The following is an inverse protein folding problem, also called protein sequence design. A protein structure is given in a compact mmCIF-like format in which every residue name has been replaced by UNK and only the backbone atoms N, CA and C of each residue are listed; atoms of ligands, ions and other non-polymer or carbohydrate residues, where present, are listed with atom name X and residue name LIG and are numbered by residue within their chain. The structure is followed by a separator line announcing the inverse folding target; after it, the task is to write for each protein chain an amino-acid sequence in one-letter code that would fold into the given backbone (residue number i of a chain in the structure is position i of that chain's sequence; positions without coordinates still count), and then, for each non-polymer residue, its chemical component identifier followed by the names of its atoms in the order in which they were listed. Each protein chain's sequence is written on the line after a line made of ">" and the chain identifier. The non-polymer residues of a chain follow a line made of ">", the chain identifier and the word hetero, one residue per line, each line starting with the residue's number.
data_IF_483521718036
#
_entry.id   IF_483521718036
#
_cell.length_a   1.000
_cell.length_b   1.000
_cell.length_c   1.000
_cell.angle_alpha   90.00
_cell.angle_beta   90.00
_cell.angle_gamma   90.00
#
_symmetry.space_group_name_H-M   'P 1'
#
loop_
_entity.id
_entity.type
_entity.pdbx_description
1 polymer ?
#
# COMPACT_ATOMS: atom_id res chain seq x y z
N UNK A 1 -11.67 14.46 7.28
CA UNK A 1 -10.16 14.19 7.38
C UNK A 1 -9.40 14.42 8.44
N UNK A 2 -9.08 14.19 9.70
CA UNK A 2 -8.98 14.89 10.73
C UNK A 2 -7.32 13.77 11.02
N UNK A 3 -5.63 14.56 11.31
CA UNK A 3 -4.76 13.99 12.12
C UNK A 3 -4.70 13.64 13.25
N UNK A 4 -3.93 13.06 14.15
CA UNK A 4 -3.70 12.68 15.06
C UNK A 4 -2.71 13.58 15.11
N UNK A 5 -1.97 13.72 16.62
CA UNK A 5 -0.89 14.66 16.82
C UNK A 5 0.19 13.51 16.62
N UNK A 6 0.08 12.51 16.67
CA UNK A 6 1.57 11.29 16.09
C UNK A 6 1.50 10.51 14.98
N UNK A 7 0.40 11.65 14.16
CA UNK A 7 0.89 10.85 12.54
C UNK A 7 2.37 10.50 12.34
N UNK A 8 2.45 9.45 11.21
CA UNK A 8 1.57 8.17 10.40
C UNK A 8 1.48 7.47 11.45
N UNK A 9 2.13 7.66 13.26
CA UNK A 9 2.08 6.37 13.67
C UNK A 9 0.69 6.05 14.45
N UNK A 10 -0.26 6.81 14.42
CA UNK A 10 -2.14 6.18 14.21
C UNK A 10 -2.76 6.84 12.79
N UNK A 11 -3.49 6.13 12.82
CA UNK A 11 -4.35 6.64 11.54
C UNK A 11 -5.15 8.01 11.66
N UNK A 12 -5.29 8.39 10.65
CA UNK A 12 -6.01 9.67 10.39
C UNK A 12 -7.54 9.26 10.42
N UNK A 13 -8.33 10.36 10.77
CA UNK A 13 -9.42 9.99 10.81
C UNK A 13 -10.60 10.40 9.88
N UNK A 14 -11.36 9.54 9.54
CA UNK A 14 -12.05 9.69 7.54
C UNK A 14 -13.57 9.97 8.70
N UNK A 15 -14.26 10.41 8.17
CA UNK A 15 -15.61 10.81 8.10
C UNK A 15 -16.18 11.72 6.82
N UNK A 16 -17.55 11.48 6.43
CA UNK A 16 -17.88 12.17 5.80
C UNK A 16 -19.25 13.08 6.19
N UNK A 17 -18.91 14.43 5.92
CA UNK A 17 -20.07 15.37 6.48
C UNK A 17 -21.17 15.46 6.05
N UNK A 18 -21.76 14.83 5.25
CA UNK A 18 -22.73 14.17 4.97
C UNK A 18 -22.89 12.97 4.80
N UNK A 19 -23.21 12.26 5.66
CA UNK A 19 -23.39 11.16 5.16
C UNK A 19 -24.29 9.95 4.22
N UNK A 20 -23.77 9.01 3.45
CA UNK A 20 -24.17 8.79 2.32
C UNK A 20 -25.01 6.75 2.46
N UNK A 21 -26.06 6.41 2.05
CA UNK A 21 -26.31 5.19 1.80
C UNK A 21 -25.48 4.09 1.69
N UNK A 22 -24.43 3.64 2.23
CA UNK A 22 -23.49 2.79 2.21
C UNK A 22 -23.22 1.71 3.18
N UNK A 23 -23.04 0.31 2.85
CA UNK A 23 -22.70 -1.22 4.26
C UNK A 23 -21.54 -0.61 5.43
N UNK A 24 -20.55 0.23 4.46
CA UNK A 24 -19.62 0.46 5.60
C UNK A 24 -19.45 1.38 5.94
N UNK A 25 -20.80 2.31 6.13
CA UNK A 25 -20.96 3.76 6.30
C UNK A 25 -21.14 4.40 7.36
N UNK A 26 -21.30 4.51 9.13
CA UNK A 26 -21.99 4.46 9.63
C UNK A 26 -22.69 5.73 9.78
N UNK A 27 -24.20 5.87 10.32
CA UNK A 27 -25.24 6.84 10.10
C UNK A 27 -24.43 8.12 10.43
N UNK A 28 -23.52 7.71 11.74
CA UNK A 28 -22.89 10.05 11.52
C UNK A 28 -21.40 10.12 10.87
N UNK A 29 -21.49 8.98 10.03
CA UNK A 29 -20.68 9.67 8.37
C UNK A 29 -19.31 9.01 9.17
N UNK A 30 -19.18 8.31 9.90
CA UNK A 30 -17.58 7.67 9.71
C UNK A 30 -17.78 6.30 8.96
N UNK A 31 -16.36 5.99 8.78
CA UNK A 31 -16.21 4.69 7.74
C UNK A 31 -15.64 3.93 8.36
N UNK A 32 -15.89 2.34 8.25
CA UNK A 32 -15.68 0.92 8.60
C UNK A 32 -14.53 0.65 7.79
N UNK A 33 -13.14 0.13 7.43
CA UNK A 33 -12.55 0.09 6.47
C UNK A 33 -10.48 -0.19 7.62
N UNK A 34 -10.59 -1.35 7.21
CA UNK A 34 -9.20 -2.21 8.17
C UNK A 34 -8.01 -1.25 7.89
N UNK A 35 -7.98 -0.41 6.99
CA UNK A 35 -6.72 0.65 6.25
C UNK A 35 -6.63 1.67 7.74
N UNK A 36 -8.30 1.60 8.68
CA UNK A 36 -8.31 3.16 9.02
C UNK A 36 -8.29 2.33 10.92
N UNK A 37 -7.95 1.32 10.66
CA UNK A 37 -7.80 0.67 12.41
C UNK A 37 -6.63 0.70 12.53
N UNK A 38 -6.33 0.67 14.53
CA UNK A 38 -5.00 0.76 14.89
C UNK A 38 -4.05 -0.39 14.41
N UNK A 39 -2.74 0.11 14.92
CA UNK A 39 -1.36 -0.77 14.21
C UNK A 39 -1.37 -1.69 15.20
N UNK A 40 -1.26 -3.37 15.03
CA UNK A 40 -1.06 -4.44 15.59
C UNK A 40 -1.78 -5.53 14.86
N UNK A 41 -1.43 -6.71 15.69
CA UNK A 41 -2.05 -7.88 15.04
C UNK A 41 -3.26 -7.84 16.18
N UNK A 42 -4.66 -8.10 15.88
CA UNK A 42 -5.85 -8.42 16.30
C UNK A 42 -6.28 -10.08 16.02
N UNK A 43 -5.82 -10.70 17.07
CA UNK A 43 -6.08 -12.20 16.62
C UNK A 43 -7.85 -12.24 16.85
N UNK A 44 -8.51 -11.35 16.92
CA UNK A 44 -10.05 -11.51 17.42
C UNK A 44 -11.22 -10.76 16.19
N UNK A 45 -10.46 -10.46 15.31
CA UNK A 45 -10.97 -9.15 14.16
C UNK A 45 -10.78 -10.28 12.96
N UNK A 46 -9.80 -11.31 12.31
CA UNK A 46 -9.51 -11.86 11.27
C UNK A 46 -8.66 -11.05 10.78
N UNK A 47 -8.29 -9.68 10.92
CA UNK A 47 -7.51 -9.03 9.31
C UNK A 47 -6.57 -9.10 9.72
N UNK A 48 -5.29 -9.01 8.93
CA UNK A 48 -4.06 -9.60 9.08
C UNK A 48 -3.26 -8.18 9.30
N UNK A 49 -2.29 -7.70 9.41
CA UNK A 49 -1.36 -6.88 10.42
C UNK A 49 -1.03 -5.66 8.96
N UNK A 50 -0.86 -6.64 7.90
CA UNK A 50 -0.78 -5.63 6.58
C UNK A 50 -1.81 -4.85 5.89
N UNK A 51 -3.20 -5.39 6.56
CA UNK A 51 -4.35 -4.73 5.73
C UNK A 51 -4.87 -2.91 6.77
N UNK A 52 -3.87 -3.63 8.23
CA UNK A 52 -4.26 -2.42 9.13
C UNK A 52 -3.48 -0.93 8.54
N UNK A 53 -3.36 0.20 9.29
CA UNK A 53 -2.77 1.12 9.67
C UNK A 53 -1.40 0.52 9.73
N UNK A 54 -0.43 1.42 8.72
CA UNK A 54 0.95 0.82 9.19
C UNK A 54 1.99 2.69 8.80
N UNK A 55 2.83 2.97 9.68
CA UNK A 55 3.52 4.69 8.97
C UNK A 55 3.83 4.47 7.65
N UNK A 56 3.88 3.25 6.78
CA UNK A 56 4.27 3.38 5.34
C UNK A 56 3.02 3.99 4.58
N UNK A 57 1.88 4.19 5.01
CA UNK A 57 0.65 4.45 4.33
C UNK A 57 0.66 5.81 4.44
N UNK A 58 -0.14 5.81 3.21
CA UNK A 58 -0.28 7.63 2.81
C UNK A 58 -1.54 8.27 2.85
N UNK A 59 -2.32 9.32 2.71
CA UNK A 59 -3.51 9.84 2.35
C UNK A 59 -3.91 9.26 1.45
N UNK A 60 -2.76 8.94 0.16
CA UNK A 60 -3.54 8.72 -1.62
C UNK A 60 -3.70 7.44 -1.13
N UNK A 61 -3.28 6.35 -0.62
CA UNK A 61 -3.77 5.11 -0.26
C UNK A 61 -4.62 4.67 0.44
N UNK A 62 -4.96 5.70 1.70
CA UNK A 62 -6.39 5.59 2.14
C UNK A 62 -7.60 6.13 1.22
N UNK A 63 -7.31 6.93 0.13
CA UNK A 63 -8.75 7.18 -0.76
C UNK A 63 -8.54 6.60 -1.67
N UNK A 64 -7.77 6.04 -1.72
CA UNK A 64 -7.56 4.94 -2.88
C UNK A 64 -8.65 3.72 -2.34
N UNK A 65 -8.36 3.51 -1.27
CA UNK A 65 -8.92 2.54 -0.36
C UNK A 65 -10.36 2.60 -0.17
N UNK A 66 -11.10 4.15 0.24
CA UNK A 66 -12.23 4.54 0.37
C UNK A 66 -12.61 3.97 -1.15
N UNK A 67 -12.19 4.49 -2.32
CA UNK A 67 -12.82 4.65 -3.84
C UNK A 67 -13.18 2.97 -3.95
N UNK A 68 -11.96 1.89 -3.86
CA UNK A 68 -12.22 0.95 -3.60
C UNK A 68 -14.03 0.04 -2.97
N UNK A 69 -13.24 0.62 -1.65
CA UNK A 69 -14.91 0.37 -0.96
C UNK A 69 -16.26 0.85 -1.66
N UNK A 70 -16.29 1.81 -1.90
CA UNK A 70 -17.28 2.80 -2.76
C UNK A 70 -17.97 1.70 -3.70
N UNK A 71 -16.84 1.27 -4.71
CA UNK A 71 -17.22 0.27 -5.54
C UNK A 71 -17.33 -0.98 -5.06
N UNK A 72 -16.65 -1.90 -4.16
CA UNK A 72 -17.08 -3.02 -3.40
C UNK A 72 -17.22 -2.94 -2.16
N UNK A 73 -19.08 -2.81 -1.74
CA UNK A 73 -19.00 -2.54 -0.41
C UNK A 73 -18.93 -4.28 0.35
N UNK A 74 -18.02 -4.13 1.71
CA UNK A 74 -17.94 -5.28 2.60
C UNK A 74 -19.36 -5.55 3.03
N UNK A 75 -19.75 -6.41 2.38
CA UNK A 75 -21.37 -6.87 3.56
C UNK A 75 -21.16 -8.21 4.15
N UNK A 76 -20.33 -8.52 4.37
CA UNK A 76 -20.42 -9.85 5.55
C UNK A 76 -20.41 -9.55 7.11
N UNK A 77 -19.83 -7.73 7.55
CA UNK A 77 -19.33 -6.92 8.53
C UNK A 77 -19.99 -5.91 8.56
N UNK A 78 -20.97 -5.27 7.75
CA UNK A 78 -21.71 -3.71 7.38
C UNK A 78 -21.71 -3.15 8.55
N UNK A 79 -21.48 -2.30 8.95
CA UNK A 79 -21.32 -0.82 9.83
C UNK A 79 -23.04 -0.31 9.80
N UNK A 80 -23.36 -0.40 8.64
CA UNK A 80 -24.70 0.15 8.34
C UNK A 80 -25.83 -1.47 7.76
N UNK A 81 -25.86 -1.94 8.72
CA UNK A 81 -27.18 -3.20 9.21
C UNK A 81 -28.02 -3.24 7.56
N UNK A 82 -28.96 -2.05 7.78
CA UNK A 82 -29.88 -2.08 7.04
C UNK A 82 -29.89 -1.56 5.09
N UNK A 83 -28.75 -0.91 4.87
CA UNK A 83 -27.95 -0.31 3.71
C UNK A 83 -27.24 -2.20 3.39
N UNK A 84 -26.52 -2.52 4.25
CA UNK A 84 -26.29 -3.50 3.46
C UNK A 84 -26.95 -5.24 3.59
N UNK A 85 -28.41 -4.85 4.17
CA UNK A 85 -29.33 -6.07 3.96
C UNK A 85 -30.35 -5.21 2.70
N UNK A 86 -30.46 -4.29 2.00
CA UNK A 86 -31.32 -3.79 1.10
C UNK A 86 -29.97 -3.95 0.15
N UNK A 87 -28.58 -3.86 -0.07
CA UNK A 87 -28.08 -4.08 -1.54
C UNK A 87 -28.20 -5.40 -1.48
N UNK A 88 -28.13 -6.93 -0.69
CA UNK A 88 -27.98 -8.22 -0.71
C UNK A 88 -29.48 -8.63 -1.25
N UNK A 89 -30.67 -7.63 -0.74
CA UNK A 89 -32.03 -8.14 -0.83
C UNK A 89 -32.90 -7.09 -2.29
N UNK A 90 -32.45 -6.16 -1.84
CA UNK A 90 -33.07 -5.37 -3.09
C UNK A 90 -31.96 -4.17 -3.51
N UNK A 91 -31.07 -5.05 -4.55
CA UNK A 91 -30.44 -4.03 -5.25
C UNK A 91 -31.27 -2.90 -5.58
N UNK A 92 -32.44 -2.77 -6.68
CA UNK A 92 -33.07 -1.57 -6.88
C UNK A 92 -33.36 -0.71 -5.86
N UNK A 93 -33.70 -0.89 -5.27
CA UNK A 93 -34.17 -0.01 -3.78
C UNK A 93 -32.53 0.62 -3.20
N UNK A 94 -31.83 0.40 -3.40
CA UNK A 94 -30.15 0.54 -3.09
C UNK A 94 -29.59 1.37 -4.22
N UNK A 95 -30.25 1.27 -5.49
CA UNK A 95 -29.73 2.20 -6.25
C UNK A 95 -30.22 3.19 -6.46
N UNK A 96 -31.68 3.07 -5.97
CA UNK A 96 -32.70 4.25 -5.80
C UNK A 96 -32.17 5.42 -4.60
N UNK A 97 -31.90 4.61 -3.62
CA UNK A 97 -31.40 5.67 -2.82
C UNK A 97 -30.01 6.66 -2.67
N UNK A 98 -29.05 5.25 -3.56
CA UNK A 98 -27.33 6.20 -3.80
C UNK A 98 -27.95 7.08 -4.72
N UNK A 99 -28.81 7.00 -5.81
CA UNK A 99 -29.03 8.02 -6.68
C UNK A 99 -29.55 9.42 -5.89
N UNK A 100 -30.52 9.10 -5.18
CA UNK A 100 -31.19 10.34 -4.37
C UNK A 100 -29.47 10.88 -3.29
N UNK A 101 -28.67 10.52 -3.04
CA UNK A 101 -27.63 10.74 -2.19
C UNK A 101 -26.54 11.73 -3.52
N UNK A 102 -26.18 11.14 -4.45
CA UNK A 102 -25.88 11.24 -5.80
C UNK A 102 -26.46 12.50 -6.03
N UNK A 103 -27.59 12.90 -6.08
CA UNK A 103 -28.51 14.35 -6.66
C UNK A 103 -27.56 15.38 -5.70
N UNK A 104 -28.19 14.85 -4.36
CA UNK A 104 -28.01 15.49 -3.36
C UNK A 104 -26.54 16.41 -3.02
N UNK A 105 -25.12 15.36 -3.43
CA UNK A 105 -23.91 15.72 -3.25
C UNK A 105 -23.52 17.02 -4.47
N UNK A 106 -24.40 16.98 -5.48
CA UNK A 106 -23.59 17.66 -6.42
C UNK A 106 -24.17 19.13 -5.83
N UNK A 107 -24.71 19.79 -5.06
CA UNK A 107 -25.03 20.93 -4.50
C UNK A 107 -24.15 21.50 -3.61
N UNK A 108 -22.93 20.26 -3.35
CA UNK A 108 -21.67 20.66 -2.56
C UNK A 108 -20.41 21.18 -3.53
N UNK A 109 -20.48 21.13 -4.55
CA UNK A 109 -19.79 21.29 -6.08
C UNK A 109 -19.26 22.82 -5.92
N UNK A 110 -18.31 23.23 -5.48
CA UNK A 110 -17.78 24.95 -5.35
C UNK A 110 -18.35 25.32 -7.05
N UNK A 111 -18.82 26.73 -6.72
CA UNK A 111 -18.81 27.73 -8.40
C UNK A 111 -17.23 27.31 -9.27
N UNK A 112 -17.38 27.36 -10.51
CA UNK A 112 -16.50 27.64 -11.14
C UNK A 112 -15.66 25.91 -11.26
N UNK A 113 -15.54 25.13 -10.58
CA UNK A 113 -15.19 23.43 -10.51
C UNK A 113 -15.71 22.73 -11.73
N UNK A 114 -14.95 22.32 -12.39
CA UNK A 114 -15.42 21.71 -13.56
C UNK A 114 -14.92 19.65 -13.30
N UNK A 115 -16.09 19.21 -13.11
CA UNK A 115 -16.12 17.65 -12.69
C UNK A 115 -15.13 16.77 -14.02
N UNK A 116 -14.35 16.60 -13.82
CA UNK A 116 -13.19 15.19 -14.14
C UNK A 116 -14.15 14.39 -14.91
N UNK A 117 -13.99 13.65 -16.20
CA UNK A 117 -14.73 13.16 -17.49
C UNK A 117 -13.75 12.02 -17.55
N UNK A 118 -14.13 11.03 -17.83
CA UNK A 118 -13.45 9.26 -18.33
C UNK A 118 -11.95 10.14 -19.26
N UNK A 119 -12.49 11.19 -20.24
CA UNK A 119 -11.77 11.66 -21.25
C UNK A 119 -10.75 12.52 -20.67
N UNK A 120 -10.73 13.16 -19.82
CA UNK A 120 -9.88 14.02 -19.14
C UNK A 120 -8.73 13.33 -18.28
N UNK A 121 -8.96 12.24 -17.66
CA UNK A 121 -8.16 11.44 -16.59
C UNK A 121 -7.21 11.25 -17.61
N UNK A 122 -7.51 10.58 -19.04
CA UNK A 122 -6.26 9.97 -19.41
C UNK A 122 -5.35 10.75 -20.82
N UNK A 123 -5.81 11.95 -20.75
CA UNK A 123 -4.98 12.70 -21.38
C UNK A 123 -3.91 13.12 -20.72
N UNK A 124 -2.69 12.38 -21.05
CA UNK A 124 -0.99 12.82 -20.58
C UNK A 124 -0.82 14.33 -20.70
N UNK A 125 -0.17 14.99 -20.34
CA UNK A 125 -0.12 15.96 -20.53
C UNK A 125 1.48 15.72 -21.13
N UNK A 126 1.65 16.47 -22.30
CA UNK A 126 2.82 16.81 -23.38
C UNK A 126 3.92 17.23 -22.05
N UNK A 127 5.23 16.15 -21.94
CA UNK A 127 6.02 16.91 -21.41
C UNK A 127 7.03 18.47 -21.55
N UNK A 128 6.08 19.72 -21.04
CA UNK A 128 6.89 20.47 -21.69
C UNK A 128 8.76 19.98 -21.28
N UNK A 129 9.18 20.75 -22.45
CA UNK A 129 10.70 20.35 -22.23
C UNK A 129 11.18 21.45 -21.88
N UNK A 130 10.95 21.37 -20.49
CA UNK A 130 11.96 22.38 -19.92
C UNK A 130 13.84 22.18 -19.80
N UNK A 131 14.08 22.72 -20.70
CA UNK A 131 15.47 22.26 -21.49
C UNK A 131 16.38 22.64 -20.28
N UNK A 132 16.61 21.88 -19.23
CA UNK A 132 17.49 21.62 -18.07
C UNK A 132 18.40 20.68 -18.15
N UNK A 133 19.57 21.17 -19.04
CA UNK A 133 20.84 20.22 -19.21
C UNK A 133 21.32 20.56 -17.96
N UNK A 134 21.30 19.32 -17.54
CA UNK A 134 22.55 19.00 -16.55
C UNK A 134 24.07 18.88 -16.97
N UNK A 135 24.11 19.28 -17.92
CA UNK A 135 25.28 19.01 -18.79
C UNK A 135 26.24 20.16 -19.20
N UNK A 136 26.48 21.19 -18.63
CA UNK A 136 27.08 22.41 -18.33
C UNK A 136 28.32 22.83 -17.33
N UNK A 137 28.64 22.02 -16.63
CA UNK A 137 29.82 22.20 -15.62
C UNK A 137 30.76 21.36 -15.74
N UNK A 138 31.46 21.29 -17.22
CA UNK A 138 32.54 21.05 -17.19
C UNK A 138 34.06 22.03 -17.14
N UNK A 139 34.01 21.90 -15.55
CA UNK A 139 35.34 22.45 -15.22
C UNK A 139 36.03 21.30 -14.57
N UNK A 140 36.86 20.62 -15.18
CA UNK A 140 37.84 19.46 -15.15
C UNK A 140 39.36 20.28 -14.66
N UNK A 141 38.92 20.41 -13.38
CA UNK A 141 39.89 20.83 -12.08
C UNK A 141 40.31 18.84 -11.46
N UNK A 142 41.73 18.73 -12.50
CA UNK A 142 42.53 18.41 -11.98
C UNK A 142 43.01 17.43 -10.68
N UNK A 143 42.43 16.22 -10.84
CA UNK A 143 43.07 15.48 -10.00
C UNK A 143 44.27 14.78 -10.39
N UNK A 144 45.44 15.40 -10.26
CA UNK A 144 46.57 15.26 -10.36
C UNK A 144 47.07 13.43 -9.56
N UNK A 145 47.41 12.83 -10.95
CA UNK A 145 48.66 11.60 -10.17
C UNK A 145 50.05 12.51 -9.87
N UNK A 146 49.87 12.23 -8.66
CA UNK A 146 51.24 11.59 -8.06
C UNK A 146 51.46 10.66 -7.48
N UNK A 147 52.26 9.43 -7.82
CA UNK A 147 52.85 8.11 -7.16
C UNK A 147 53.74 8.33 -6.07
N UNK A 148 53.72 7.69 -4.92
CA UNK A 148 54.89 7.94 -4.41
C UNK A 148 54.67 6.49 -3.80
N UNK A 149 55.36 5.81 -4.12
CA UNK A 149 55.72 4.37 -3.85
C UNK A 149 57.10 4.22 -2.69
N UNK A 150 56.66 3.42 -1.80
CA UNK A 150 57.56 2.63 -0.72
C UNK A 150 57.70 1.37 -0.18
N UNK A 151 57.40 0.37 -0.67
CA UNK A 151 57.72 -0.57 -0.34
C UNK A 151 57.17 -1.54 0.58
N UNK A 152 56.74 -2.60 0.59
CA UNK A 152 56.90 -3.83 1.62
C UNK A 152 57.65 -4.84 1.01
N UNK A 153 58.28 -5.39 0.70
CA UNK A 153 58.96 -6.50 0.55
C UNK A 153 59.15 -7.70 1.76
N UNK A 154 59.22 -9.29 1.10
CA UNK A 154 59.81 -9.86 1.66
C UNK A 154 58.81 -10.90 2.95
N UNK A 155 58.02 -11.65 2.61
CA UNK A 155 58.52 -13.14 3.33
C UNK A 155 57.96 -14.40 2.29
N UNK A 156 58.55 -15.21 1.65
CA UNK A 156 57.94 -15.85 1.03
C UNK A 156 58.59 -17.41 1.41
N UNK A 157 57.85 -18.62 1.80
CA UNK A 157 57.70 -20.02 2.07
C UNK A 157 56.84 -20.82 1.46
N UNK A 158 57.62 -21.20 0.40
CA UNK A 158 57.20 -22.21 -0.25
C UNK A 158 57.02 -23.15 0.33
N UNK A 159 56.09 -24.47 0.56
CA UNK A 159 56.02 -26.01 0.22
C UNK A 159 55.04 -26.61 -0.04
N UNK A 160 55.07 -27.69 -1.49
CA UNK A 160 54.61 -28.67 -1.22
C UNK A 160 53.07 -28.89 -1.70
N UNK A 161 52.99 -29.76 -2.80
CA UNK A 161 51.47 -30.88 -3.53
C UNK A 161 51.56 -31.57 -2.70
N UNK A 162 50.37 -32.24 -2.50
CA UNK A 162 49.64 -33.80 -2.68
C UNK A 162 48.50 -34.36 -2.47
N UNK A 163 48.13 -34.67 -2.98
CA UNK A 163 46.79 -36.16 -2.31
C UNK A 163 45.53 -35.70 -2.59
N UNK A 164 46.09 -36.98 -3.49
CA UNK A 164 43.85 -37.49 -3.53
C UNK A 164 43.63 -38.88 -3.07
N UNK A 165 42.22 -38.49 -3.14
CA UNK A 165 41.27 -40.14 -2.08
C UNK A 165 41.26 -40.12 -0.95
N UNK A 166 40.15 -40.18 -0.67
CA UNK A 166 39.35 -41.65 -0.53
C UNK A 166 37.88 -41.61 0.42
N UNK A 167 37.21 -41.36 0.56
CA UNK A 167 36.00 -42.84 0.80
C UNK A 167 35.67 -43.21 2.25
N UNK A 168 34.73 -43.97 2.28
CA UNK A 168 34.23 -44.31 3.41
C UNK A 168 32.85 -43.77 4.39
N UNK A 169 31.76 -43.67 4.06
CA UNK A 169 30.49 -44.78 4.62
C UNK A 169 30.14 -44.90 6.54
N UNK A 170 28.98 -44.61 6.66
CA UNK A 170 27.83 -45.69 6.74
C UNK A 170 26.79 -44.91 6.79
N UNK A 171 26.24 -45.68 5.88
CA UNK A 171 24.19 -45.85 6.27
C UNK A 171 23.75 -46.37 7.78
N UNK A 172 22.60 -45.53 8.14
CA UNK A 172 21.61 -46.83 8.99
C UNK A 172 20.26 -46.51 8.20
N UNK A 173 19.69 -47.16 8.04
CA UNK A 173 18.72 -47.77 7.45
C UNK A 173 17.12 -47.56 8.02
N UNK A 174 16.04 -47.52 7.12
CA UNK A 174 14.60 -47.26 7.20
C UNK A 174 14.08 -48.39 7.99
N UNK A 175 12.77 -48.38 8.35
CA UNK A 175 11.78 -47.82 7.59
C UNK A 175 10.39 -47.99 8.54
N UNK A 176 9.23 -47.36 8.00
CA UNK A 176 7.74 -47.47 8.05
C UNK A 176 6.92 -46.73 8.92
N UNK A 177 6.07 -45.95 8.32
CA UNK A 177 4.53 -46.10 8.16
C UNK A 177 3.75 -46.26 9.42
N UNK A 178 2.61 -45.11 9.83
CA UNK A 178 1.40 -45.55 9.63
C UNK A 178 0.18 -44.28 9.82
N UNK A 179 -0.53 -43.76 8.90
CA UNK A 179 -2.01 -43.32 9.02
C UNK A 179 -2.39 -42.06 9.22
N UNK A 180 -2.33 -41.87 8.09
CA UNK A 180 -3.50 -40.86 7.43
C UNK A 180 -5.20 -41.85 8.14
N UNK A 181 -5.58 -40.58 9.11
CA UNK A 181 -7.11 -40.84 8.48
C UNK A 181 -7.66 -39.32 9.42
#
# INVERSE_FOLDING_TARGET
>A
MTFPKNYPYSPPDFRFERPIWHPNVYPDGRLCISILHSPGEDVMSGEAAGERWSPVQRVESVLISVLSLLDDAETSSPANVDAGVQLRKDPEGYREKVRQDTAKSKEDIPEGFEMPTHESIFKKEEPKHDDFSWSDSEAEADFGSESDEEMFDDDESEDAEGGEEEEEDEDDDEPQDNRRK
#
